data_IF_789975902871
#
_entry.id   IF_789975902871
#
_cell.length_a   1.000
_cell.length_b   1.000
_cell.length_c   1.000
_cell.angle_alpha   90.00
_cell.angle_beta   90.00
_cell.angle_gamma   90.00
#
_symmetry.space_group_name_H-M   'P 1'
#
loop_
_entity.id
_entity.type
_entity.pdbx_description
1 polymer ?
#
# COMPACT_ATOMS: atom_id res chain seq x y z
N UNK A 1 -33.65 -2.56 3.94
CA UNK A 1 -32.51 -1.67 3.21
C UNK A 1 -31.01 -2.71 3.06
N UNK A 2 -31.74 -3.25 2.15
CA UNK A 2 -30.41 -4.05 1.74
C UNK A 2 -29.00 -3.25 0.84
N UNK A 3 -28.18 -3.44 2.00
CA UNK A 3 -27.10 -2.78 1.82
C UNK A 3 -26.54 -2.89 0.38
N UNK A 4 -26.86 -2.45 -0.83
CA UNK A 4 -25.65 -2.24 -1.92
C UNK A 4 -24.34 -3.00 -1.86
N UNK A 5 -23.77 -4.22 -2.57
CA UNK A 5 -22.82 -4.47 -2.72
C UNK A 5 -21.61 -3.14 -2.08
N UNK A 6 -21.69 -3.23 -1.33
CA UNK A 6 -20.40 -2.03 -0.96
C UNK A 6 -19.23 -2.42 -1.40
N UNK A 7 -17.79 -1.85 -2.15
CA UNK A 7 -17.20 -2.67 -2.89
C UNK A 7 -16.04 -2.84 -1.93
N UNK A 8 -16.44 -4.14 -1.23
CA UNK A 8 -15.38 -4.92 -0.15
C UNK A 8 -13.94 -4.72 -0.87
N UNK A 9 -13.32 -3.82 -0.49
CA UNK A 9 -11.58 -3.24 -0.49
C UNK A 9 -11.13 -4.42 -0.79
N UNK A 10 -10.58 -5.08 -1.90
CA UNK A 10 -10.26 -6.07 -1.90
C UNK A 10 -8.94 -6.42 -0.69
N UNK A 11 -9.07 -7.32 0.00
CA UNK A 11 -7.55 -7.44 1.15
C UNK A 11 -6.85 -7.00 0.39
N UNK A 12 -5.46 -6.36 0.55
CA UNK A 12 -4.47 -5.87 -0.30
C UNK A 12 -3.91 -7.29 -0.19
N UNK A 13 -3.34 -8.10 -1.65
CA UNK A 13 -2.78 -9.28 -1.63
C UNK A 13 -1.53 -8.81 -0.95
N UNK A 14 -0.92 -9.97 -0.22
CA UNK A 14 -0.06 -9.48 0.31
C UNK A 14 1.08 -9.35 -1.07
N UNK A 15 1.26 -8.22 -0.88
CA UNK A 15 2.46 -7.12 -1.97
C UNK A 15 3.91 -7.83 -1.57
N UNK A 16 4.61 -8.23 -2.39
CA UNK A 16 5.34 -9.62 -2.58
C UNK A 16 6.13 -7.65 -2.13
N UNK A 17 6.29 -7.15 -1.23
CA UNK A 17 7.44 -6.17 -0.94
C UNK A 17 8.85 -6.13 -1.09
N UNK A 18 9.56 -4.78 -1.37
CA UNK A 18 10.86 -4.54 -1.30
C UNK A 18 11.74 -5.55 -0.15
N UNK A 19 12.35 -6.48 -1.02
CA UNK A 19 13.95 -7.12 -0.14
C UNK A 19 15.20 -5.92 -0.06
N UNK A 20 15.78 -6.59 0.74
CA UNK A 20 16.92 -5.79 1.11
C UNK A 20 17.67 -7.55 0.95
N UNK A 21 18.73 -7.64 -0.08
CA UNK A 21 19.57 -8.21 -0.10
C UNK A 21 20.88 -8.74 1.22
N UNK A 22 20.81 -9.40 1.50
CA UNK A 22 22.35 -9.47 2.31
C UNK A 22 23.79 -9.04 1.80
N UNK A 23 23.99 -8.47 2.58
CA UNK A 23 25.60 -7.88 2.19
C UNK A 23 26.28 -8.59 2.24
N UNK A 24 27.26 -8.97 0.95
CA UNK A 24 28.58 -9.50 0.83
C UNK A 24 29.48 -9.07 1.75
N UNK A 25 29.66 -9.59 2.54
CA UNK A 25 30.75 -9.92 3.67
C UNK A 25 32.26 -9.28 3.35
N UNK A 26 33.04 -7.93 3.74
CA UNK A 26 34.27 -7.86 2.74
C UNK A 26 35.14 -8.76 2.97
N UNK A 27 36.03 -8.90 2.79
CA UNK A 27 37.36 -9.57 2.93
C UNK A 27 38.31 -9.31 4.12
N UNK A 28 37.74 -10.66 4.89
CA UNK A 28 38.47 -10.18 6.43
C UNK A 28 39.89 -10.82 6.68
N UNK A 29 40.60 -10.37 7.87
CA UNK A 29 41.87 -10.85 8.27
C UNK A 29 41.69 -12.36 8.15
N UNK A 30 42.88 -12.89 8.28
CA UNK A 30 42.99 -14.42 8.82
C UNK A 30 42.68 -14.18 10.17
N UNK A 31 41.63 -15.09 10.73
CA UNK A 31 41.18 -15.28 11.76
C UNK A 31 42.61 -15.85 13.19
N UNK A 32 43.44 -16.65 12.84
CA UNK A 32 44.44 -16.92 13.53
C UNK A 32 45.40 -15.62 14.21
N UNK A 33 45.23 -13.92 13.77
CA UNK A 33 46.15 -13.20 14.09
C UNK A 33 45.78 -12.87 15.79
N UNK A 34 46.68 -12.74 16.33
CA UNK A 34 46.06 -12.01 17.86
C UNK A 34 46.68 -10.61 18.04
N UNK A 35 46.44 -10.04 18.13
CA UNK A 35 46.19 -8.11 18.28
C UNK A 35 46.12 -7.91 19.82
N UNK A 36 46.84 -7.01 20.73
CA UNK A 36 46.57 -6.34 21.53
C UNK A 36 46.29 -4.97 21.33
N UNK A 37 44.81 -4.44 21.16
CA UNK A 37 44.65 -2.95 20.68
C UNK A 37 44.65 -1.98 22.26
N UNK A 38 45.72 -0.97 22.13
CA UNK A 38 46.10 0.09 22.75
C UNK A 38 44.55 0.86 22.74
N UNK A 39 44.10 1.01 21.48
CA UNK A 39 43.72 2.00 21.29
C UNK A 39 41.97 1.88 19.64
N UNK A 40 41.03 2.12 19.37
CA UNK A 40 40.12 2.05 18.78
C UNK A 40 39.96 3.57 17.73
N UNK A 41 40.46 3.22 16.52
CA UNK A 41 39.70 4.63 15.32
C UNK A 41 38.20 3.99 14.80
N UNK A 42 37.16 4.65 15.15
CA UNK A 42 35.86 4.09 15.04
C UNK A 42 35.80 5.34 13.47
N UNK A 43 35.87 5.09 12.54
CA UNK A 43 35.15 6.21 11.71
C UNK A 43 33.72 5.98 11.04
N UNK A 44 33.32 7.15 10.72
CA UNK A 44 31.73 6.99 9.65
C UNK A 44 30.34 6.45 10.60
N UNK A 45 30.65 6.90 12.14
CA UNK A 45 29.40 6.99 12.69
C UNK A 45 28.76 8.17 12.35
N UNK A 46 27.56 8.28 11.96
CA UNK A 46 26.91 10.05 11.92
C UNK A 46 25.58 9.49 12.80
N UNK A 47 24.66 8.42 12.21
CA UNK A 47 23.08 8.54 13.03
C UNK A 47 23.07 7.85 14.12
N UNK A 48 23.73 7.15 14.52
CA UNK A 48 24.07 6.75 15.78
C UNK A 48 24.68 7.33 17.26
N UNK A 49 24.82 7.52 18.48
CA UNK A 49 25.67 7.75 19.59
C UNK A 49 26.73 6.90 19.24
N UNK A 50 28.17 8.01 19.00
CA UNK A 50 28.96 7.19 18.95
C UNK A 50 29.71 6.40 19.90
N UNK A 51 28.90 6.70 21.69
CA UNK A 51 29.12 6.24 22.84
C UNK A 51 28.12 4.51 22.84
N UNK A 52 27.16 4.74 21.98
CA UNK A 52 26.96 3.43 21.93
C UNK A 52 27.39 2.68 20.90
N UNK A 53 28.17 2.84 19.85
CA UNK A 53 28.65 2.00 18.97
C UNK A 53 30.55 1.60 19.66
N UNK A 54 31.04 2.73 19.99
CA UNK A 54 32.43 3.00 21.19
C UNK A 54 32.26 1.62 22.15
N UNK A 55 31.43 1.65 22.95
CA UNK A 55 30.80 0.48 23.87
C UNK A 55 30.99 -0.74 23.96
N UNK A 56 30.44 -1.04 22.31
CA UNK A 56 31.12 -2.48 21.76
C UNK A 56 32.22 -2.74 21.50
N UNK A 57 33.20 -1.83 21.65
CA UNK A 57 34.91 -2.03 21.50
C UNK A 57 35.67 -1.96 23.10
N UNK A 58 35.09 -1.48 23.27
CA UNK A 58 35.90 -1.41 24.74
C UNK A 58 36.13 -2.23 25.81
N UNK A 59 35.19 -3.35 25.44
CA UNK A 59 35.92 -4.80 26.43
C UNK A 59 37.24 -4.89 25.62
N UNK A 60 37.55 -4.81 24.64
CA UNK A 60 38.75 -5.42 23.74
C UNK A 60 40.26 -4.73 23.75
N UNK A 61 39.93 -3.39 24.48
CA UNK A 61 41.00 -2.38 24.60
C UNK A 61 41.83 -3.01 25.72
N UNK A 62 43.02 -2.85 25.57
CA UNK A 62 44.48 -3.41 25.96
C UNK A 62 44.21 -4.69 26.95
N UNK A 63 43.27 -5.91 25.68
CA UNK A 63 43.42 -6.82 26.37
C UNK A 63 44.00 -7.98 24.90
N UNK A 64 44.50 -8.93 25.06
CA UNK A 64 44.61 -10.04 23.56
C UNK A 64 43.38 -10.41 23.02
N UNK A 65 43.40 -9.92 21.82
CA UNK A 65 41.95 -9.96 20.93
C UNK A 65 42.67 -10.84 20.20
N UNK A 66 41.93 -12.04 19.36
CA UNK A 66 41.86 -12.40 17.61
C UNK A 66 40.97 -11.39 17.05
N UNK A 67 41.71 -11.47 15.91
CA UNK A 67 40.84 -11.03 14.55
C UNK A 67 39.22 -11.37 14.67
N UNK A 68 39.20 -12.52 14.79
CA UNK A 68 37.66 -13.38 15.10
C UNK A 68 37.09 -12.54 16.22
N UNK A 69 37.49 -12.17 17.56
CA UNK A 69 36.70 -11.48 18.16
C UNK A 69 36.41 -9.49 17.46
N UNK A 70 37.17 -8.56 16.98
CA UNK A 70 37.22 -8.15 16.64
C UNK A 70 36.35 -7.86 15.50
N UNK A 71 35.82 -8.68 14.94
CA UNK A 71 34.68 -9.12 13.58
C UNK A 71 33.38 -9.07 14.31
N UNK A 72 33.48 -9.73 15.22
CA UNK A 72 32.43 -10.29 16.18
C UNK A 72 31.81 -9.37 17.03
N UNK A 73 32.88 -8.26 17.29
CA UNK A 73 32.51 -6.33 17.89
C UNK A 73 32.25 -5.40 16.75
N UNK A 74 32.74 -5.89 15.24
CA UNK A 74 32.08 -5.26 14.52
C UNK A 74 30.66 -5.64 13.37
N UNK A 75 30.60 -7.26 13.50
CA UNK A 75 28.69 -7.31 13.55
C UNK A 75 27.74 -7.22 14.51
N UNK A 76 28.17 -6.95 16.12
CA UNK A 76 27.49 -6.68 16.77
C UNK A 76 26.94 -5.25 16.67
N UNK A 77 28.47 -4.37 16.02
CA UNK A 77 28.17 -3.00 15.96
C UNK A 77 26.70 -2.52 14.15
N UNK A 78 27.07 -4.11 13.39
CA UNK A 78 26.26 -3.91 12.21
C UNK A 78 24.50 -4.07 12.86
N UNK A 79 24.95 -5.24 13.73
CA UNK A 79 23.64 -5.52 14.56
C UNK A 79 22.24 -4.58 15.35
N UNK A 80 23.50 -3.21 15.67
CA UNK A 80 23.31 -2.31 16.75
C UNK A 80 22.66 -1.06 15.46
N UNK A 81 22.94 -0.99 14.44
CA UNK A 81 22.44 -0.61 13.32
C UNK A 81 21.23 -1.02 12.46
N UNK A 82 21.11 -2.38 12.50
CA UNK A 82 19.76 -2.72 12.24
C UNK A 82 18.62 -2.96 13.19
N UNK A 83 19.12 -3.07 14.54
CA UNK A 83 17.93 -2.51 15.42
C UNK A 83 17.36 -1.94 15.58
N UNK A 84 18.36 -0.42 15.08
CA UNK A 84 17.73 1.06 15.23
C UNK A 84 17.30 1.42 13.50
N UNK A 85 16.87 0.28 13.02
CA UNK A 85 16.05 0.52 11.54
C UNK A 85 17.18 0.87 10.31
N UNK A 86 18.88 0.58 10.48
CA UNK A 86 19.45 1.25 9.38
C UNK A 86 19.74 -0.08 9.08
N UNK A 87 18.90 -0.86 7.89
CA UNK A 87 18.69 -2.05 7.60
C UNK A 87 20.26 -1.98 6.15
N UNK A 88 20.34 -0.92 5.74
CA UNK A 88 21.60 -0.63 4.95
C UNK A 88 23.06 -0.26 5.25
N UNK A 89 23.36 -0.28 6.65
CA UNK A 89 24.29 0.35 7.14
C UNK A 89 24.97 -0.88 7.85
N UNK A 90 26.19 -0.99 8.28
CA UNK A 90 27.31 -2.12 8.42
C UNK A 90 28.43 -1.59 9.22
N UNK A 91 28.97 -2.20 10.13
CA UNK A 91 30.44 -2.36 10.23
C UNK A 91 31.60 -3.66 9.95
N UNK A 92 32.58 -2.48 9.65
CA UNK A 92 33.58 -3.65 9.20
C UNK A 92 34.90 -3.63 9.70
N UNK A 93 35.80 -4.50 9.79
CA UNK A 93 37.00 -3.76 10.82
C UNK A 93 37.67 -4.13 9.01
N UNK A 94 38.67 -3.15 8.67
CA UNK A 94 39.17 -2.88 7.07
C UNK A 94 41.04 -4.43 7.38
N UNK A 95 41.28 -5.03 6.69
CA UNK A 95 42.43 -5.26 6.05
C UNK A 95 43.61 -4.36 6.37
N UNK A 96 44.25 -4.04 7.72
CA UNK A 96 45.51 -3.32 7.73
C UNK A 96 46.00 -4.07 8.79
N UNK A 97 47.50 -3.95 9.08
CA UNK A 97 48.59 -4.39 9.59
C UNK A 97 48.71 -4.31 11.31
N UNK A 98 47.82 -3.43 11.25
CA UNK A 98 47.74 -3.09 13.05
C UNK A 98 49.07 -2.46 14.14
N UNK A 99 49.74 -2.03 13.40
CA UNK A 99 51.10 -1.05 13.34
C UNK A 99 50.29 -0.18 14.28
N UNK A 100 51.33 -0.17 15.79
CA UNK A 100 50.79 0.93 16.77
C UNK A 100 49.67 0.67 17.65
N UNK A 101 49.38 -0.60 17.68
CA UNK A 101 48.40 -1.33 17.97
C UNK A 101 46.85 -0.13 18.27
N UNK A 102 46.94 -0.08 16.79
CA UNK A 102 45.31 1.22 16.79
C UNK A 102 44.82 -0.28 15.79
N UNK A 103 43.56 -0.26 16.24
CA UNK A 103 42.58 -1.05 15.40
C UNK A 103 41.66 0.29 15.14
N UNK A 104 41.60 0.31 13.43
CA UNK A 104 40.72 1.13 12.56
C UNK A 104 39.25 0.09 12.41
N UNK A 105 38.22 0.70 12.67
CA UNK A 105 37.07 0.22 12.67
C UNK A 105 36.01 1.33 11.40
N UNK A 106 35.51 0.83 10.48
CA UNK A 106 34.58 1.71 9.67
C UNK A 106 33.10 1.22 9.67
N UNK A 107 32.20 1.82 10.16
CA UNK A 107 30.86 2.15 10.13
C UNK A 107 30.64 2.73 8.88
N UNK A 108 29.65 1.96 7.79
CA UNK A 108 29.18 2.31 6.19
C UNK A 108 27.45 2.71 6.90
N UNK A 109 27.14 3.93 6.86
CA UNK A 109 26.15 4.10 6.81
C UNK A 109 25.63 4.12 5.54
N UNK A 110 24.29 3.26 5.21
CA UNK A 110 24.19 2.53 3.81
C UNK A 110 22.87 3.78 3.26
N UNK A 111 22.86 4.18 1.95
CA UNK A 111 22.12 4.81 1.10
C UNK A 111 21.63 4.02 -0.27
N UNK A 112 20.48 4.49 -0.46
CA UNK A 112 20.64 4.15 -2.28
C UNK A 112 21.08 5.15 -3.29
N UNK A 113 22.07 4.97 -3.83
CA UNK A 113 22.74 6.00 -4.42
C UNK A 113 22.07 5.64 -6.54
N UNK A 114 22.02 4.58 -6.55
CA UNK A 114 21.55 4.30 -7.81
C UNK A 114 20.29 3.36 -7.89
N UNK A 115 19.47 3.88 -8.79
CA UNK A 115 17.99 3.15 -9.17
C UNK A 115 18.22 2.60 -10.68
N UNK A 116 18.21 1.25 -10.94
CA UNK A 116 17.78 0.78 -12.29
C UNK A 116 16.00 0.53 -12.09
N UNK A 117 15.70 0.63 -13.32
CA UNK A 117 14.23 -0.32 -13.94
C UNK A 117 14.81 -1.42 -14.67
N UNK A 118 13.80 -1.94 -14.27
CA UNK A 118 14.26 -3.73 -15.41
C UNK A 118 13.24 -3.94 -15.58
N UNK A 119 12.71 -3.72 -17.20
CA UNK A 119 11.31 -4.58 -17.70
C UNK A 119 10.85 -3.37 -17.87
N UNK A 120 9.22 -3.46 -18.72
CA UNK A 120 8.16 -2.47 -18.65
C UNK A 120 7.17 -1.33 -17.50
N UNK A 121 7.07 -0.21 -17.37
CA UNK A 121 6.47 0.00 -16.44
C UNK A 121 5.52 1.18 -17.18
N UNK A 122 5.63 1.15 -18.65
CA UNK A 122 4.58 1.98 -19.18
C UNK A 122 4.35 3.74 -18.86
N UNK A 123 3.04 3.96 -18.51
CA UNK A 123 2.41 5.41 -18.12
C UNK A 123 3.06 5.66 -16.20
N UNK A 124 3.12 4.51 -16.01
CA UNK A 124 3.46 4.71 -14.58
C UNK A 124 4.95 4.67 -14.29
N UNK A 125 5.98 4.53 -14.98
CA UNK A 125 7.44 4.98 -14.87
C UNK A 125 7.86 6.45 -14.33
N UNK A 126 7.16 7.20 -14.46
CA UNK A 126 7.15 8.49 -13.82
C UNK A 126 7.18 8.51 -12.53
N UNK A 127 5.60 7.82 -12.05
CA UNK A 127 5.33 8.00 -10.80
C UNK A 127 6.37 6.84 -9.97
N UNK A 128 7.02 5.91 -10.46
CA UNK A 128 7.90 5.15 -9.91
C UNK A 128 9.26 5.36 -9.94
N UNK A 129 9.57 6.07 -10.60
CA UNK A 129 10.57 6.99 -10.56
C UNK A 129 10.94 7.87 -9.17
N UNK A 130 10.04 8.70 -9.10
CA UNK A 130 9.54 9.80 -7.92
C UNK A 130 9.75 9.28 -6.74
N UNK A 131 8.97 7.97 -6.77
CA UNK A 131 9.00 7.03 -5.23
C UNK A 131 10.47 6.91 -5.16
N UNK A 132 10.99 6.62 -6.33
CA UNK A 132 12.49 5.83 -6.05
C UNK A 132 13.42 7.17 -5.86
N UNK A 133 13.07 8.39 -6.29
CA UNK A 133 13.57 9.42 -5.58
C UNK A 133 13.94 9.51 -4.32
N UNK A 134 12.40 9.72 -3.47
CA UNK A 134 12.79 9.96 -2.13
C UNK A 134 13.32 8.93 -1.49
N UNK A 135 13.52 7.55 -1.83
CA UNK A 135 14.78 6.95 -0.84
C UNK A 135 15.93 7.36 -1.40
N UNK A 136 16.18 7.96 -2.69
CA UNK A 136 17.80 8.44 -3.06
C UNK A 136 18.16 9.30 -1.53
N UNK A 137 17.31 10.48 -1.82
CA UNK A 137 17.60 11.83 -0.97
C UNK A 137 17.62 11.43 0.86
N UNK A 138 17.20 10.00 1.52
CA UNK A 138 17.49 9.92 2.70
C UNK A 138 18.56 9.56 2.55
N UNK A 139 19.59 9.94 3.59
CA UNK A 139 21.09 9.47 3.90
C UNK A 139 21.24 9.33 5.29
N UNK A 140 21.13 8.61 6.26
CA UNK A 140 21.60 6.84 5.56
C UNK A 140 20.00 6.44 5.15
N UNK A 141 19.78 5.43 4.79
CA UNK A 141 18.42 4.99 4.29
C UNK A 141 18.03 4.44 5.62
N UNK A 142 16.09 4.54 5.76
CA UNK A 142 16.22 3.63 7.08
C UNK A 142 14.74 2.41 6.61
N UNK A 143 14.85 1.32 7.24
CA UNK A 143 14.26 0.34 7.23
C UNK A 143 12.32 0.90 6.88
N UNK A 144 11.77 1.65 7.33
CA UNK A 144 10.49 2.06 7.57
C UNK A 144 10.49 2.76 6.19
N UNK A 145 11.49 4.07 5.66
CA UNK A 145 11.13 4.58 4.40
C UNK A 145 11.50 3.38 3.46
N UNK A 146 12.34 2.71 3.10
CA UNK A 146 12.43 1.65 2.07
C UNK A 146 11.15 0.44 2.20
N UNK A 147 10.67 0.05 3.50
CA UNK A 147 9.13 -0.42 3.40
C UNK A 147 8.11 0.33 3.09
N UNK A 148 8.42 1.73 3.35
CA UNK A 148 6.82 2.78 3.12
C UNK A 148 6.76 2.66 1.43
N UNK A 149 7.93 3.20 0.54
CA UNK A 149 7.95 3.54 -0.85
C UNK A 149 8.26 2.05 -1.55
N UNK A 150 8.29 0.84 -1.48
CA UNK A 150 8.21 -0.43 -1.76
C UNK A 150 7.08 -0.65 -1.70
N UNK A 151 6.31 -0.30 -0.67
CA UNK A 151 4.89 -0.90 -0.94
C UNK A 151 4.16 0.30 -1.77
N UNK A 152 4.33 1.45 -1.44
CA UNK A 152 3.88 2.48 -2.32
C UNK A 152 3.77 2.09 -4.06
N UNK A 153 5.13 1.73 -4.42
CA UNK A 153 5.22 1.44 -5.70
C UNK A 153 5.05 0.23 -5.92
N UNK A 154 4.23 -1.15 -5.36
CA UNK A 154 3.78 -2.08 -5.44
C UNK A 154 2.31 -1.63 -5.59
N UNK A 155 1.73 -1.15 -4.82
CA UNK A 155 -0.20 -0.34 -5.04
C UNK A 155 0.30 0.51 -6.22
N UNK A 156 1.12 0.56 -7.47
CA UNK A 156 0.83 1.10 -8.63
C UNK A 156 -0.33 0.78 -9.62
N UNK A 157 -1.37 1.25 -9.72
CA UNK A 157 -1.87 0.66 -10.13
C UNK A 157 -1.56 -0.47 -12.08
N UNK A 158 -1.91 -1.44 -11.83
CA UNK A 158 -1.23 -2.28 -13.65
C UNK A 158 0.11 -2.24 -13.17
N UNK A 159 1.10 -2.17 -12.06
CA UNK A 159 2.54 -2.75 -12.16
C UNK A 159 2.69 -4.24 -11.13
N UNK A 160 2.76 -4.75 -11.15
CA UNK A 160 4.17 -5.54 -10.38
C UNK A 160 5.04 -5.28 -10.26
N UNK A 161 5.54 -4.58 -8.88
CA UNK A 161 6.75 -4.23 -8.82
C UNK A 161 7.64 -5.00 -7.71
N UNK A 162 8.94 -5.54 -7.86
CA UNK A 162 9.59 -6.50 -7.13
C UNK A 162 10.81 -5.70 -6.80
N UNK A 163 11.19 -4.87 -5.53
CA UNK A 163 12.30 -3.96 -5.66
C UNK A 163 13.62 -5.10 -4.46
N UNK A 164 14.34 -4.94 -5.00
CA UNK A 164 15.76 -5.72 -4.75
C UNK A 164 16.67 -4.06 -4.20
N UNK A 165 17.16 -4.05 -2.85
CA UNK A 165 18.51 -2.82 -2.54
C UNK A 165 19.47 -4.12 -2.22
N UNK A 166 20.44 -3.64 -3.28
CA UNK A 166 22.06 -4.48 -2.25
C UNK A 166 22.71 -3.54 -1.68
N UNK A 167 22.46 -3.70 -0.44
CA UNK A 167 23.90 -3.29 0.54
C UNK A 167 24.98 -2.58 -0.42
N UNK A 168 25.59 -1.49 0.21
CA UNK A 168 27.17 -0.59 -0.12
C UNK A 168 27.93 -1.65 -0.05
N UNK A 169 28.86 -2.32 -1.36
CA UNK A 169 30.24 -2.63 -1.41
C UNK A 169 31.12 -1.93 -1.31
N UNK A 170 31.09 0.17 -1.24
CA UNK A 170 31.95 0.75 -0.90
C UNK A 170 32.00 1.62 0.19
N UNK A 171 32.86 1.66 0.82
CA UNK A 171 32.91 2.73 2.45
C UNK A 171 32.16 4.14 2.02
N UNK A 172 31.61 4.41 0.55
CA UNK A 172 31.10 5.36 0.70
C UNK A 172 29.65 5.38 1.03
N UNK A 173 28.71 4.13 1.49
CA UNK A 173 27.66 3.86 1.76
C UNK A 173 26.51 3.83 0.50
N UNK A 174 27.18 3.98 -0.47
CA UNK A 174 26.20 3.61 -2.16
C UNK A 174 25.47 2.55 -2.26
N UNK A 175 24.33 2.21 -2.03
CA UNK A 175 23.65 0.84 -2.56
C UNK A 175 23.00 0.77 -3.82
N UNK A 176 22.55 0.05 -4.68
CA UNK A 176 21.76 -0.15 -5.87
C UNK A 176 20.44 -0.68 -5.12
N UNK A 177 19.27 0.02 -6.16
CA UNK A 177 18.01 -0.38 -5.63
C UNK A 177 17.52 -0.98 -7.06
N UNK A 178 17.27 -2.02 -7.51
CA UNK A 178 16.74 -2.61 -8.67
C UNK A 178 15.27 -2.63 -8.85
N UNK A 179 14.61 -2.52 -9.22
CA UNK A 179 13.32 -2.11 -9.47
C UNK A 179 12.89 -3.34 -10.76
N UNK A 180 12.13 -4.80 -10.86
CA UNK A 180 12.26 -5.53 -11.39
C UNK A 180 10.61 -5.12 -11.93
N UNK A 181 10.05 -4.80 -12.75
CA UNK A 181 8.75 -4.22 -13.31
C UNK A 181 8.00 -5.17 -14.42
N UNK A 182 6.52 -5.58 -14.31
CA UNK A 182 5.99 -5.93 -15.12
C UNK A 182 4.35 -5.62 -15.15
N UNK A 183 4.32 -4.61 -16.35
CA UNK A 183 2.99 -4.05 -16.65
C UNK A 183 1.80 -4.90 -17.14
N UNK A 184 0.67 -4.52 -16.86
CA UNK A 184 -0.65 -5.51 -17.07
C UNK A 184 -1.74 -3.31 -17.27
N UNK A 185 -1.40 -3.55 -18.34
CA UNK A 185 -2.28 -1.75 -19.15
C UNK A 185 -3.53 -1.64 -18.73
N UNK A 186 -4.03 -3.03 -18.95
CA UNK A 186 -5.57 -3.09 -18.21
C UNK A 186 -6.00 -4.38 -18.00
N UNK A 187 -6.79 -4.78 -16.85
CA UNK A 187 -7.83 -6.04 -16.28
C UNK A 187 -9.21 -6.21 -16.74
N UNK A 188 -9.33 -7.06 -17.14
CA UNK A 188 -10.90 -7.95 -17.57
C UNK A 188 -11.00 -8.67 -16.28
N UNK A 189 -12.12 -8.62 -15.93
CA UNK A 189 -12.80 -9.83 -15.25
C UNK A 189 -14.38 -10.04 -15.00
N UNK A 190 -14.84 -11.26 -15.38
CA UNK A 190 -16.06 -12.02 -15.47
C UNK A 190 -16.62 -12.45 -14.16
N UNK A 191 -17.48 -12.43 -13.44
CA UNK A 191 -17.89 -13.12 -12.20
C UNK A 191 -19.37 -13.36 -12.32
N UNK A 192 -19.63 -14.49 -12.20
CA UNK A 192 -21.40 -14.90 -11.45
C UNK A 192 -21.49 -15.07 -10.08
N UNK A 193 -22.65 -14.83 -9.72
CA UNK A 193 -23.45 -15.13 -8.41
C UNK A 193 -24.69 -16.40 -8.93
N UNK A 194 -24.53 -17.29 -8.48
CA UNK A 194 -25.75 -18.17 -8.35
C UNK A 194 -26.07 -18.97 -7.61
N UNK A 195 -26.43 -18.25 -6.17
CA UNK A 195 -27.24 -18.40 -5.10
C UNK A 195 -28.51 -18.04 -5.03
N UNK A 196 -28.71 -17.05 -6.01
CA UNK A 196 -30.23 -16.31 -6.11
C UNK A 196 -31.12 -17.76 -7.10
N UNK A 197 -32.22 -17.36 -7.45
CA UNK A 197 -33.35 -18.07 -8.15
C UNK A 197 -33.05 -17.55 -9.43
N UNK A 198 -32.14 -15.95 -9.83
CA UNK A 198 -32.17 -15.52 -10.54
C UNK A 198 -30.53 -15.31 -10.84
N UNK A 199 -29.54 -16.02 -12.03
CA UNK A 199 -28.37 -15.79 -11.77
C UNK A 199 -27.79 -14.86 -12.20
N UNK A 200 -26.90 -13.60 -11.37
CA UNK A 200 -26.28 -12.45 -12.28
C UNK A 200 -24.87 -12.71 -12.72
N UNK A 201 -24.45 -12.33 -13.86
CA UNK A 201 -23.05 -12.31 -13.86
C UNK A 201 -22.51 -10.52 -13.73
N UNK A 202 -21.21 -10.61 -13.90
CA UNK A 202 -20.76 -9.00 -13.82
C UNK A 202 -19.25 -9.15 -14.55
N UNK A 203 -19.67 -7.94 -15.33
CA UNK A 203 -18.18 -7.95 -16.28
C UNK A 203 -17.64 -6.71 -15.61
N UNK A 204 -16.43 -6.73 -15.15
CA UNK A 204 -15.47 -5.46 -14.70
C UNK A 204 -14.00 -5.25 -15.71
N UNK A 205 -13.89 -4.14 -16.18
CA UNK A 205 -12.85 -3.41 -16.35
C UNK A 205 -11.89 -2.84 -15.29
N UNK A 206 -10.89 -2.32 -15.98
CA UNK A 206 -9.69 -1.63 -15.47
C UNK A 206 -8.89 -0.84 -16.62
N UNK A 207 -8.64 -0.02 -17.01
CA UNK A 207 -7.28 0.73 -18.00
C UNK A 207 -6.29 1.46 -16.51
N UNK A 208 -5.46 1.27 -16.52
CA UNK A 208 -4.08 1.51 -15.25
C UNK A 208 -3.32 2.63 -16.84
N UNK A 209 -3.05 4.05 -15.87
CA UNK A 209 -2.17 5.00 -16.43
C UNK A 209 -3.21 5.38 -18.05
N UNK A 210 -4.37 5.80 -17.79
CA UNK A 210 -5.40 6.12 -19.11
C UNK A 210 -5.11 7.61 -19.24
N UNK A 211 -4.68 8.38 -18.44
CA UNK A 211 -4.36 9.70 -18.21
C UNK A 211 -2.96 10.44 -17.74
N UNK A 212 -2.79 10.41 -16.63
CA UNK A 212 -1.69 10.45 -15.72
C UNK A 212 -1.25 9.18 -14.94
N UNK A 213 0.44 9.29 -15.03
CA UNK A 213 0.82 8.22 -14.06
C UNK A 213 0.37 8.05 -12.66
N UNK A 214 0.45 6.82 -12.48
CA UNK A 214 -0.25 6.47 -11.04
C UNK A 214 -1.92 6.28 -11.21
N UNK A 215 -3.09 5.94 -12.23
CA UNK A 215 -3.82 6.31 -12.61
C UNK A 215 -4.65 5.30 -12.83
N UNK A 216 -5.84 4.94 -12.40
CA UNK A 216 -6.68 4.21 -12.84
C UNK A 216 -8.33 4.26 -13.05
N UNK A 217 -8.59 3.63 -14.50
CA UNK A 217 -9.87 3.93 -14.83
C UNK A 217 -10.97 2.65 -14.80
N UNK A 218 -11.95 2.28 -13.68
CA UNK A 218 -12.76 1.11 -13.87
C UNK A 218 -13.98 1.65 -13.95
N UNK A 219 -14.29 0.29 -14.72
CA UNK A 219 -15.67 0.23 -14.96
C UNK A 219 -16.38 -1.13 -14.99
N UNK A 220 -17.54 -1.16 -14.39
CA UNK A 220 -18.43 -2.80 -13.95
C UNK A 220 -19.93 -2.52 -14.62
N UNK A 221 -20.63 -3.78 -15.09
CA UNK A 221 -22.02 -3.64 -15.30
C UNK A 221 -22.46 -5.18 -14.93
N UNK A 222 -23.75 -5.22 -14.41
CA UNK A 222 -23.89 -6.32 -14.91
C UNK A 222 -24.24 -7.17 -16.20
N UNK A 223 -24.39 -8.30 -16.63
CA UNK A 223 -24.68 -8.48 -17.67
C UNK A 223 -26.03 -9.51 -17.67
N UNK A 224 -26.96 -9.42 -18.43
CA UNK A 224 -28.46 -10.38 -18.88
C UNK A 224 -29.23 -9.27 -19.05
N UNK A 225 -30.35 -9.54 -18.85
CA UNK A 225 -31.76 -8.64 -19.34
C UNK A 225 -31.61 -7.31 -18.89
N UNK A 226 -31.35 -6.35 -19.67
CA UNK A 226 -31.52 -4.89 -19.23
C UNK A 226 -32.52 -4.40 -18.60
N UNK A 227 -33.83 -4.77 -19.29
CA UNK A 227 -35.08 -4.56 -19.74
C UNK A 227 -35.55 -4.73 -17.38
N UNK A 228 -35.05 -6.04 -17.46
CA UNK A 228 -35.29 -6.52 -15.12
C UNK A 228 -34.33 -5.81 -14.83
N UNK A 229 -33.02 -5.84 -15.02
CA UNK A 229 -32.15 -5.09 -13.85
C UNK A 229 -30.81 -4.65 -15.16
N UNK A 230 -30.26 -3.27 -14.06
CA UNK A 230 -28.97 -2.48 -14.71
C UNK A 230 -28.52 -2.24 -13.26
N UNK A 231 -26.80 -2.26 -14.02
CA UNK A 231 -26.19 -1.95 -12.94
C UNK A 231 -24.93 -1.44 -13.61
N UNK A 232 -24.18 -0.06 -12.87
CA UNK A 232 -23.06 0.28 -14.13
C UNK A 232 -22.51 1.04 -12.53
N UNK A 233 -20.80 1.03 -13.02
CA UNK A 233 -20.08 1.46 -12.09
C UNK A 233 -18.81 2.26 -13.01
N UNK A 234 -18.70 3.40 -13.13
CA UNK A 234 -17.29 4.26 -13.05
C UNK A 234 -16.60 5.04 -12.41
N UNK A 235 -15.40 4.83 -12.32
CA UNK A 235 -14.32 5.17 -10.97
C UNK A 235 -13.43 5.53 -11.70
N UNK A 236 -12.73 6.79 -11.09
CA UNK A 236 -11.17 6.69 -11.36
C UNK A 236 -10.39 7.48 -10.28
N UNK A 237 -9.24 6.67 -10.26
CA UNK A 237 -8.43 7.02 -8.38
C UNK A 237 -6.90 7.65 -9.36
N UNK A 238 -6.62 8.18 -8.89
CA UNK A 238 -4.70 8.76 -9.02
C UNK A 238 -4.60 9.30 -8.04
N UNK A 239 -3.39 9.33 -7.79
CA UNK A 239 -2.01 9.10 -7.00
C UNK A 239 -1.62 10.16 -7.20
N UNK A 240 -1.78 11.65 -6.06
CA UNK A 240 -1.40 12.87 -5.64
C UNK A 240 0.39 13.34 -5.01
N UNK A 241 0.62 13.72 -5.43
CA UNK A 241 2.13 13.56 -4.99
C UNK A 241 2.87 12.41 -4.69
N UNK A 242 3.97 12.57 -3.59
CA UNK A 242 5.00 10.93 -3.74
C UNK A 242 4.98 10.51 -2.25
N UNK A 243 3.67 10.99 -1.66
CA UNK A 243 3.91 10.34 -0.45
C UNK A 243 2.21 8.99 -0.68
N UNK A 244 2.08 8.96 -1.50
CA UNK A 244 0.57 8.26 -1.32
C UNK A 244 -0.80 8.52 -0.85
N UNK A 245 -0.79 9.89 -1.06
CA UNK A 245 -2.01 10.32 -1.23
C UNK A 245 -3.11 10.01 -2.34
N UNK A 246 -4.16 9.21 -2.46
CA UNK A 246 -5.08 8.83 -3.44
C UNK A 246 -6.81 9.77 -3.35
N UNK A 247 -6.87 9.94 -4.25
CA UNK A 247 -7.61 10.81 -4.62
C UNK A 247 -9.00 9.77 -5.56
N UNK A 248 -10.31 9.63 -5.41
CA UNK A 248 -10.87 9.00 -5.94
C UNK A 248 -12.38 9.39 -6.38
N UNK A 249 -12.97 9.40 -7.65
CA UNK A 249 -13.98 9.47 -8.14
C UNK A 249 -14.90 8.55 -8.41
N UNK A 250 -16.08 8.19 -8.05
CA UNK A 250 -16.57 7.29 -8.61
C UNK A 250 -18.21 7.21 -8.37
N UNK A 251 -18.47 6.80 -9.46
CA UNK A 251 -20.20 7.04 -9.82
C UNK A 251 -20.84 5.57 -10.25
N UNK A 252 -21.96 5.12 -9.41
CA UNK A 252 -22.66 3.98 -9.66
C UNK A 252 -24.17 4.12 -10.08
N UNK A 253 -24.76 3.14 -10.78
CA UNK A 253 -26.22 3.04 -10.74
C UNK A 253 -26.97 2.07 -10.82
N UNK A 254 -28.05 1.86 -10.28
CA UNK A 254 -28.87 0.56 -10.28
C UNK A 254 -30.14 0.48 -10.95
N UNK A 255 -30.67 -0.10 -11.10
CA UNK A 255 -32.27 -0.12 -11.40
C UNK A 255 -32.45 -1.17 -11.77
N UNK A 256 -34.01 -2.13 -11.11
CA UNK A 256 -34.31 -3.33 -11.17
C UNK A 256 -35.19 -3.95 -10.16
N UNK A 257 -36.23 -4.93 -9.90
CA UNK A 257 -36.85 -5.36 -9.03
C UNK A 257 -36.30 -5.68 -7.78
N UNK A 258 -35.92 -5.25 -6.60
CA UNK A 258 -35.82 -6.00 -5.23
C UNK A 258 -36.33 -7.53 -5.05
N UNK A 259 -37.24 -7.80 -5.36
CA UNK A 259 -38.34 -8.62 -4.96
C UNK A 259 -38.39 -9.34 -6.06
N UNK A 260 -37.46 -9.54 -7.29
CA UNK A 260 -37.62 -10.60 -8.48
C UNK A 260 -36.89 -12.37 -7.64
N UNK A 261 -36.28 -12.10 -6.49
CA UNK A 261 -35.95 -13.20 -6.28
C UNK A 261 -36.68 -14.12 -4.65
N UNK A 262 -38.20 -13.78 -5.02
CA UNK A 262 -38.81 -14.15 -3.84
C UNK A 262 -39.66 -14.78 -4.34
N UNK A 263 -39.95 -15.53 -5.69
CA UNK A 263 -40.59 -16.49 -6.17
C UNK A 263 -42.25 -16.24 -5.60
N UNK A 264 -43.03 -14.87 -5.17
CA UNK A 264 -44.09 -14.99 -4.97
C UNK A 264 -44.79 -13.97 -6.10
N UNK A 265 -45.94 -14.09 -6.59
CA UNK A 265 -46.64 -13.36 -7.38
C UNK A 265 -47.29 -12.34 -6.41
N UNK A 266 -46.45 -10.47 -6.20
CA UNK A 266 -46.40 -9.98 -5.21
C UNK A 266 -47.89 -9.36 -5.36
N UNK A 267 -48.79 -9.36 -4.39
CA UNK A 267 -49.78 -7.80 -4.55
C UNK A 267 -49.27 -6.93 -5.33
N UNK A 268 -48.30 -6.53 -4.96
CA UNK A 268 -47.28 -5.18 -5.22
C UNK A 268 -45.84 -5.27 -5.58
N UNK A 269 -46.01 -5.20 -7.23
CA UNK A 269 -44.61 -5.02 -7.78
C UNK A 269 -44.26 -4.08 -7.22
N UNK A 270 -42.15 -3.68 -6.79
CA UNK A 270 -41.55 -3.00 -6.83
C UNK A 270 -39.98 -2.82 -7.61
N UNK A 271 -39.83 -1.55 -7.90
CA UNK A 271 -38.68 -0.86 -9.11
C UNK A 271 -38.49 -0.27 -8.33
N UNK A 272 -36.67 -0.18 -8.06
CA UNK A 272 -35.76 0.60 -7.27
C UNK A 272 -34.85 1.11 -8.44
N UNK A 273 -34.87 2.38 -8.62
CA UNK A 273 -33.94 3.34 -9.08
C UNK A 273 -32.47 3.71 -7.94
N UNK A 274 -31.88 3.69 -8.13
CA UNK A 274 -30.76 3.74 -7.39
C UNK A 274 -29.29 4.60 -7.62
N UNK A 275 -28.97 5.69 -7.47
CA UNK A 275 -27.64 6.48 -8.25
C UNK A 275 -26.64 6.97 -7.25
N UNK A 276 -25.62 6.74 -7.06
CA UNK A 276 -24.71 7.50 -6.36
C UNK A 276 -22.90 7.85 -7.42
N UNK A 277 -23.15 8.85 -6.71
CA UNK A 277 -22.19 9.93 -6.67
C UNK A 277 -20.68 10.36 -5.80
N UNK A 278 -19.52 9.91 -5.49
CA UNK A 278 -18.52 9.83 -4.23
C UNK A 278 -17.11 10.52 -4.89
N UNK A 279 -16.89 11.43 -4.00
CA UNK A 279 -15.43 12.13 -4.28
C UNK A 279 -14.89 11.54 -2.69
N UNK A 280 -13.47 11.10 -2.61
CA UNK A 280 -12.54 10.48 -1.70
C UNK A 280 -11.49 10.98 -1.68
N UNK A 281 -10.62 10.79 -0.64
CA UNK A 281 -9.35 10.95 -0.56
C UNK A 281 -9.04 9.85 1.24
N UNK A 282 -7.61 9.39 0.18
CA UNK A 282 -7.30 8.45 1.41
C UNK A 282 -5.69 7.91 1.38
N UNK A 283 -5.11 8.56 2.54
CA UNK A 283 -3.60 8.46 3.01
C UNK A 283 -3.07 7.59 3.68
N UNK A 284 -1.94 6.91 3.45
CA UNK A 284 -1.26 5.79 4.23
C UNK A 284 -0.75 6.38 4.95
N UNK A 285 -1.28 6.60 6.73
CA UNK A 285 -0.43 6.74 7.63
C UNK A 285 0.96 5.93 7.78
N UNK A 286 0.84 4.95 8.15
CA UNK A 286 1.95 4.08 8.32
C UNK A 286 1.40 2.71 6.90
N UNK A 287 2.58 2.10 5.73
CA UNK A 287 2.90 1.34 5.46
C UNK A 287 3.90 0.85 5.85
N UNK A 288 3.74 -1.17 5.60
CA UNK A 288 4.71 -1.29 5.81
C UNK A 288 4.10 -2.71 5.14
N UNK A 289 5.55 -3.90 5.29
CA UNK A 289 5.12 -5.55 4.45
C UNK A 289 4.07 -6.34 4.94
N UNK A 290 3.92 -6.11 6.60
CA UNK A 290 2.94 -6.80 7.61
C UNK A 290 2.09 -5.73 8.23
N UNK A 291 1.26 -5.06 7.76
CA UNK A 291 0.54 -4.15 7.82
C UNK A 291 0.44 -2.68 7.15
N UNK A 292 -1.03 -2.13 7.08
CA UNK A 292 -0.80 -0.67 6.71
C UNK A 292 -2.16 0.06 8.04
N UNK A 293 -2.12 1.21 7.91
CA UNK A 293 -3.18 2.04 8.13
C UNK A 293 -3.49 3.51 7.32
N UNK A 294 -4.40 3.66 7.23
CA UNK A 294 -5.24 4.42 6.29
C UNK A 294 -5.95 5.13 6.89
N UNK A 295 -6.18 6.70 7.11
CA UNK A 295 -6.90 7.59 7.31
C UNK A 295 -7.33 7.66 5.76
N UNK A 296 -8.82 8.23 5.98
CA UNK A 296 -9.48 8.36 4.30
C UNK A 296 -10.83 9.26 4.57
N UNK A 297 -10.72 9.83 3.58
CA UNK A 297 -12.29 10.99 4.34
C UNK A 297 -13.31 10.94 2.28
N UNK A 298 -14.44 11.53 2.35
CA UNK A 298 -15.09 11.69 1.80
C UNK A 298 -16.39 12.30 1.59
N UNK A 299 -17.15 12.77 0.77
CA UNK A 299 -18.50 13.16 0.39
C UNK A 299 -19.07 11.90 -0.85
N UNK A 300 -20.26 12.02 -0.56
CA UNK A 300 -21.41 11.19 -1.64
C UNK A 300 -22.62 11.71 -1.42
N UNK A 301 -23.22 11.47 -2.36
CA UNK A 301 -24.55 11.66 -3.14
C UNK A 301 -25.38 10.20 -3.49
N UNK A 302 -26.64 10.36 -2.82
CA UNK A 302 -27.05 9.47 -3.11
C UNK A 302 -28.77 9.85 -3.22
N UNK A 303 -28.95 9.25 -4.35
CA UNK A 303 -30.77 9.22 -4.78
C UNK A 303 -31.42 8.07 -5.38
N UNK A 304 -32.31 7.44 -4.30
CA UNK A 304 -32.66 6.46 -4.29
C UNK A 304 -34.12 6.88 -4.77
N UNK A 305 -35.11 5.97 -5.31
CA UNK A 305 -36.70 5.98 -6.05
C UNK A 305 -37.29 4.54 -5.64
N UNK A 306 -38.11 4.13 -4.81
CA UNK A 306 -38.97 2.76 -4.57
C UNK A 306 -40.39 3.14 -5.25
N UNK A 307 -40.54 2.65 -6.55
CA UNK A 307 -41.75 2.82 -7.47
C UNK A 307 -42.81 1.40 -6.74
N UNK A 308 -43.42 1.62 -6.45
CA UNK A 308 -44.48 0.54 -5.67
C UNK A 308 -45.61 0.55 -6.50
N UNK A 309 -46.36 -0.47 -7.35
CA UNK A 309 -47.33 -0.78 -8.21
C UNK A 309 -48.14 -2.05 -7.72
N UNK A 310 -49.27 -1.86 -7.23
CA UNK A 310 -50.65 -2.70 -7.15
C UNK A 310 -51.37 -2.99 -8.63
N UNK A 311 -50.93 -4.13 -9.37
CA UNK A 311 -52.16 -4.79 -10.66
C UNK A 311 -53.19 -4.67 -9.93
N UNK A 312 -53.65 -5.31 -8.69
CA UNK A 312 -55.37 -5.32 -8.19
C UNK A 312 -55.83 -4.20 -8.27
N UNK A 313 -55.04 -2.85 -7.81
CA UNK A 313 -55.79 -1.41 -7.64
C UNK A 313 -55.48 -0.69 -8.70
N UNK A 314 -54.51 -0.50 -9.51
CA UNK A 314 -53.94 0.75 -10.04
C UNK A 314 -52.91 1.67 -9.12
N UNK A 315 -53.33 1.00 -8.02
CA UNK A 315 -52.24 2.39 -6.93
C UNK A 315 -50.84 2.38 -7.53
N UNK A 316 -50.10 3.73 -7.45
CA UNK A 316 -48.56 4.05 -7.72
C UNK A 316 -48.33 4.62 -6.24
N UNK A 317 -47.36 3.94 -5.68
CA UNK A 317 -46.25 4.84 -4.40
C UNK A 317 -45.35 4.98 -4.94
N UNK A 318 -45.07 6.53 -5.37
CA UNK A 318 -42.92 6.80 -5.11
C UNK A 318 -42.82 6.97 -3.80
N UNK A 319 -41.54 5.95 -3.17
CA UNK A 319 -40.75 6.78 -2.80
C UNK A 319 -39.26 6.97 -2.43
N UNK A 320 -39.17 8.20 -2.63
CA UNK A 320 -38.01 8.76 -3.30
C UNK A 320 -36.78 9.15 -1.86
N UNK A 321 -35.75 8.80 -1.92
CA UNK A 321 -34.95 9.76 -1.14
C UNK A 321 -33.72 10.52 -1.65
N UNK A 322 -33.79 11.10 -1.43
CA UNK A 322 -31.95 12.03 -1.46
C UNK A 322 -31.06 12.63 -0.26
N UNK A 323 -30.06 11.69 -0.25
CA UNK A 323 -29.11 12.49 0.64
C UNK A 323 -28.00 12.21 0.58
N UNK A 324 -27.17 13.40 1.02
CA UNK A 324 -25.87 13.45 0.98
C UNK A 324 -25.36 13.47 2.57
N UNK A 325 -23.83 12.82 2.25
CA UNK A 325 -23.17 13.13 3.81
C UNK A 325 -21.57 12.89 3.52
N UNK A 326 -20.96 13.41 4.63
CA UNK A 326 -19.56 13.17 4.55
C UNK A 326 -19.34 12.39 5.76
N UNK A 327 -17.52 11.45 5.22
CA UNK A 327 -17.39 10.76 6.30
C UNK A 327 -15.55 10.77 6.49
N UNK A 328 -15.50 10.31 7.44
CA UNK A 328 -13.63 9.79 8.08
C UNK A 328 -14.23 8.56 7.97
N UNK A 329 -12.92 7.95 7.94
CA UNK A 329 -12.52 6.34 8.00
C UNK A 329 -11.32 6.36 8.32
N UNK A 330 -10.96 4.82 9.55
CA UNK A 330 -9.61 4.39 9.82
C UNK A 330 -9.70 2.95 9.33
N UNK A 331 -8.73 2.95 8.86
CA UNK A 331 -8.75 1.41 8.42
C UNK A 331 -6.97 1.01 8.20
N UNK A 332 -7.34 -0.16 9.48
CA UNK A 332 -5.60 -0.93 9.88
C UNK A 332 -6.13 -2.74 9.49
N UNK A 333 -4.48 -2.43 9.07
CA UNK A 333 -4.49 -4.14 8.77
C UNK A 333 -3.22 -4.70 9.20
N UNK A 334 -2.86 -5.98 9.72
CA UNK A 334 -1.94 -6.33 10.29
C UNK A 334 -2.37 -7.89 9.49
N UNK A 335 -0.78 -8.29 9.01
CA UNK A 335 -0.69 -9.86 8.52
C UNK A 335 0.44 -10.40 9.19
N UNK A 336 0.11 -11.79 9.99
CA UNK A 336 1.45 -12.74 10.32
C UNK A 336 1.46 -13.81 9.48
N UNK A 337 2.17 -14.83 9.61
CA UNK A 337 2.38 -15.81 8.92
C UNK A 337 1.14 -16.86 9.54
N UNK A 338 0.59 -16.31 10.89
CA UNK A 338 -0.28 -17.62 11.55
C UNK A 338 -1.96 -16.54 11.47
N UNK A 339 -1.55 -15.61 11.48
CA UNK A 339 -3.28 -14.26 11.54
C UNK A 339 -3.16 -13.43 10.72
N UNK A 340 -4.10 -12.96 10.17
CA UNK A 340 -4.57 -11.58 9.62
C UNK A 340 -5.54 -11.51 10.76
N UNK A 341 -5.54 -9.52 10.27
CA UNK A 341 -6.23 -8.79 11.46
C UNK A 341 -6.51 -7.25 10.86
N UNK A 342 -7.59 -7.22 10.18
CA UNK A 342 -8.35 -5.99 9.81
C UNK A 342 -9.66 -5.15 10.81
N UNK A 343 -9.32 -4.14 10.64
CA UNK A 343 -10.24 -3.22 11.37
C UNK A 343 -10.73 -1.77 10.70
N UNK A 344 -11.86 -1.59 11.08
CA UNK A 344 -12.19 -0.25 9.96
C UNK A 344 -12.97 0.35 11.06
N UNK A 345 -12.81 1.50 11.26
CA UNK A 345 -14.03 2.41 11.79
C UNK A 345 -14.25 3.65 11.10
N UNK A 346 -15.69 3.97 10.64
CA UNK A 346 -16.08 4.82 9.76
C UNK A 346 -16.82 5.83 10.72
N UNK A 347 -16.89 7.01 10.23
CA UNK A 347 -18.23 7.99 11.20
C UNK A 347 -18.56 8.65 9.95
N UNK A 348 -19.86 8.56 9.70
CA UNK A 348 -20.71 8.90 8.92
C UNK A 348 -21.28 10.60 9.40
N UNK A 349 -21.65 11.87 9.10
CA UNK A 349 -22.71 12.56 9.09
C UNK A 349 -23.54 13.27 7.61
N UNK A 350 -24.63 13.01 8.24
CA UNK A 350 -25.77 13.42 7.08
C UNK A 350 -25.23 15.03 6.63
N UNK A 351 -25.86 15.22 5.47
CA UNK A 351 -25.86 17.17 5.13
C UNK A 351 -27.17 17.15 4.71
N UNK A 352 -27.91 17.99 5.21
CA UNK A 352 -29.52 18.70 5.04
C UNK A 352 -28.90 19.77 4.03
N UNK A 353 -28.42 19.54 2.84
CA UNK A 353 -28.35 20.41 1.89
C UNK A 353 -28.32 20.19 0.63
N UNK A 354 -28.21 20.77 -0.41
CA UNK A 354 -27.89 20.90 -1.87
C UNK A 354 -29.02 19.60 -2.58
N UNK A 355 -30.01 20.02 -1.51
CA UNK A 355 -31.43 19.23 -1.96
C UNK A 355 -31.42 17.72 -1.73
N UNK A 356 -31.41 17.38 -0.51
CA UNK A 356 -31.20 16.56 0.43
C UNK A 356 -32.76 16.40 0.97
N UNK A 357 -33.74 15.74 0.36
CA UNK A 357 -34.77 15.44 0.74
C UNK A 357 -35.69 13.43 0.97
N UNK A 358 -36.33 13.45 2.07
CA UNK A 358 -37.24 11.99 1.77
C UNK A 358 -39.09 12.60 1.19
N UNK A 359 -39.33 12.44 0.32
CA UNK A 359 -40.72 12.32 -0.33
C UNK A 359 -41.87 10.78 -0.46
N UNK A 360 -42.52 11.21 -0.34
CA UNK A 360 -43.71 9.99 -0.38
C UNK A 360 -44.63 10.24 -1.55
N UNK A 361 -44.76 9.66 -2.53
CA UNK A 361 -45.57 10.46 -3.35
C UNK A 361 -46.84 9.23 -4.03
N UNK A 362 -47.91 9.80 -4.23
CA UNK A 362 -49.38 8.72 -4.37
C UNK A 362 -49.74 9.15 -5.47
N UNK A 363 -50.33 8.25 -6.52
CA UNK A 363 -51.20 7.95 -8.22
C UNK A 363 -52.17 7.42 -7.71
N UNK A 364 -53.36 7.34 -7.38
CA UNK A 364 -54.37 6.59 -7.63
C UNK A 364 -55.14 6.09 -8.78
#
# INVERSE_FOLDING_TARGET
>A
MERLPTPRMPAPAASEGGQILTAPVPAQPAAAVAVTPASFEIEGVKALPFADVAALFQPLARQPATVAQLTNAARQCTALYQQRGYALSFCFVPQQDFAGAVVRVVAVEGHIATVTIEGDAGGAEPKLRDFAAQLQRERPLTRASFERYTQLMAQLPGLRVVANATPPVRTDGAGLLVLKVSRQPYKLSLGADLRSSQPRAVLSGALNDPFVSGGSLSASTLLGDFKEEKFGTVGYSQLIGNDGLTLKAELSAYEGDPDADLDISPAVRRHNSYRRAELSAAYPLRLSTRGSLYASGGIYAVNNADDYFSPGSGFQLTDEVRHHAVYLQGSYQRASDASAVSLTARLVQGIDAFGAQANVRTTA
#
